data_IF_494488422272
#
_entry.id   IF_494488422272
#
_cell.length_a   1.000
_cell.length_b   1.000
_cell.length_c   1.000
_cell.angle_alpha   90.00
_cell.angle_beta   90.00
_cell.angle_gamma   90.00
#
_symmetry.space_group_name_H-M   'P 1'
#
loop_
_entity.id
_entity.type
_entity.pdbx_description
1 polymer ?
#
# COMPACT_ATOMS: atom_id res chain seq x y z
N UNK A 1 16.44 -13.95 -21.68
CA UNK A 1 17.13 -13.44 -20.28
C UNK A 1 18.09 -11.74 -19.64
N UNK A 2 18.59 -10.93 -21.18
CA UNK A 2 19.02 -9.90 -20.82
C UNK A 2 18.01 -9.16 -19.92
N UNK A 3 16.60 -8.91 -20.75
CA UNK A 3 15.39 -8.22 -20.45
C UNK A 3 15.45 -7.95 -18.54
N UNK A 4 15.56 -9.23 -17.81
CA UNK A 4 15.42 -9.52 -16.61
C UNK A 4 16.63 -8.86 -16.28
N UNK A 5 17.92 -9.06 -16.41
CA UNK A 5 19.13 -8.58 -15.70
C UNK A 5 19.14 -7.45 -15.85
N UNK A 6 19.10 -6.49 -17.01
CA UNK A 6 18.83 -4.66 -16.83
C UNK A 6 17.87 -4.83 -16.17
N UNK A 7 16.78 -4.91 -15.63
CA UNK A 7 15.58 -4.58 -15.10
C UNK A 7 15.93 -4.76 -13.41
N UNK A 8 17.28 -6.23 -13.21
CA UNK A 8 17.62 -6.41 -11.63
C UNK A 8 18.95 -5.59 -11.49
N UNK A 9 19.43 -4.95 -12.66
CA UNK A 9 20.35 -3.86 -12.74
C UNK A 9 19.99 -2.64 -12.32
N UNK A 10 18.82 -2.02 -12.69
CA UNK A 10 18.20 -0.64 -12.76
C UNK A 10 17.66 -0.56 -11.67
N UNK A 11 16.88 -1.72 -10.86
CA UNK A 11 16.07 -1.96 -9.24
C UNK A 11 17.43 -1.66 -8.68
N UNK A 12 18.38 -2.21 -9.00
CA UNK A 12 19.65 -2.67 -7.60
C UNK A 12 20.38 -0.99 -7.69
N UNK A 13 20.01 0.10 -8.67
CA UNK A 13 20.83 0.91 -9.10
C UNK A 13 20.05 2.22 -8.24
N UNK A 14 18.48 2.14 -8.53
CA UNK A 14 17.68 2.72 -7.93
C UNK A 14 17.63 2.61 -5.90
N UNK A 15 17.58 1.53 -5.80
CA UNK A 15 18.00 1.12 -4.40
C UNK A 15 19.22 1.99 -3.60
N UNK A 16 20.25 2.09 -4.61
CA UNK A 16 21.62 2.42 -3.94
C UNK A 16 21.61 4.00 -4.39
N UNK A 17 20.78 4.48 -5.08
CA UNK A 17 21.06 5.60 -5.47
C UNK A 17 20.20 6.99 -3.98
N UNK A 18 21.00 8.12 -3.66
CA UNK A 18 20.55 9.12 -2.86
C UNK A 18 19.18 9.23 -2.72
N UNK A 19 18.29 8.73 -4.21
CA UNK A 19 16.69 9.40 -4.57
C UNK A 19 15.81 8.26 -4.30
N UNK A 20 16.10 7.26 -3.68
CA UNK A 20 15.62 6.16 -3.57
C UNK A 20 14.16 6.30 -2.78
N UNK A 21 14.29 7.75 -1.83
CA UNK A 21 13.35 8.04 -1.14
C UNK A 21 12.09 8.68 -1.56
N UNK A 22 12.56 9.59 -2.59
CA UNK A 22 11.70 10.30 -3.19
C UNK A 22 11.03 9.52 -4.31
N UNK A 23 11.85 8.19 -4.78
CA UNK A 23 11.25 6.77 -5.67
C UNK A 23 10.08 6.40 -4.99
N UNK A 24 10.18 5.94 -3.45
CA UNK A 24 9.46 5.50 -2.74
C UNK A 24 7.85 6.34 -2.67
N UNK A 25 7.85 7.77 -2.37
CA UNK A 25 6.95 8.73 -1.68
C UNK A 25 6.33 8.69 -3.23
N UNK A 26 6.66 8.60 -4.49
CA UNK A 26 6.12 8.45 -5.94
C UNK A 26 5.38 7.66 -6.46
N UNK A 27 5.79 6.15 -5.90
CA UNK A 27 5.13 5.08 -6.12
C UNK A 27 4.09 4.62 -4.98
N UNK A 28 4.34 5.32 -4.08
CA UNK A 28 3.11 5.46 -3.05
C UNK A 28 1.80 6.49 -3.42
N UNK A 29 2.57 7.37 -3.80
CA UNK A 29 1.36 8.45 -4.43
C UNK A 29 0.75 7.91 -5.74
N UNK A 30 1.59 7.09 -6.71
CA UNK A 30 0.88 6.41 -7.72
C UNK A 30 0.51 5.40 -7.47
N UNK A 31 0.69 4.41 -6.61
CA UNK A 31 -0.35 3.41 -5.55
C UNK A 31 -2.02 3.80 -5.43
N UNK A 32 -1.35 4.62 -4.44
CA UNK A 32 -3.11 5.73 -3.68
C UNK A 32 -3.85 6.61 -4.87
N UNK A 33 -3.32 6.66 -6.12
CA UNK A 33 -3.85 7.41 -7.02
C UNK A 33 -4.45 6.84 -8.50
N UNK A 34 -3.43 6.05 -8.95
CA UNK A 34 -3.74 5.83 -10.41
C UNK A 34 -3.45 4.20 -10.86
N UNK A 35 -2.94 3.25 -9.89
CA UNK A 35 -2.63 1.75 -10.41
C UNK A 35 -2.26 1.29 -9.29
N UNK A 36 -3.35 -0.05 -8.82
CA UNK A 36 -2.78 -0.82 -7.53
C UNK A 36 -1.95 -1.68 -7.91
N UNK A 37 -0.72 -1.26 -7.43
CA UNK A 37 0.75 -1.78 -6.80
C UNK A 37 0.71 -1.73 -5.89
N UNK A 38 1.17 -3.24 -5.37
CA UNK A 38 1.29 -3.61 -4.42
C UNK A 38 2.94 -3.18 -3.44
N UNK A 39 2.66 -1.79 -3.21
CA UNK A 39 3.83 -1.17 -2.83
C UNK A 39 4.19 -2.22 -1.32
N UNK A 40 3.89 -2.75 -0.66
CA UNK A 40 4.71 -3.73 0.71
C UNK A 40 5.46 -4.76 -0.38
N UNK A 41 5.47 -5.12 -1.47
CA UNK A 41 6.49 -6.12 -2.52
C UNK A 41 7.36 -5.27 -2.92
N UNK A 42 7.57 -3.70 -2.89
CA UNK A 42 8.53 -3.42 -2.93
C UNK A 42 9.06 -2.96 -1.91
N UNK A 43 8.44 -2.74 -0.83
CA UNK A 43 8.99 -1.85 0.23
C UNK A 43 9.74 -2.90 1.01
N UNK A 44 9.19 -4.38 0.97
CA UNK A 44 9.86 -5.17 1.84
C UNK A 44 11.28 -5.58 1.29
N UNK A 45 11.46 -6.02 0.15
CA UNK A 45 12.64 -6.12 -0.37
C UNK A 45 13.75 -5.03 -0.14
N UNK A 46 13.06 -3.47 -0.06
CA UNK A 46 13.60 -2.52 -0.23
C UNK A 46 14.50 -2.25 1.56
N UNK A 47 13.55 -2.47 2.12
CA UNK A 47 13.94 -2.37 3.93
C UNK A 47 14.47 -3.38 4.53
N UNK A 48 14.59 -4.13 3.75
CA UNK A 48 15.59 -5.84 4.06
C UNK A 48 16.95 -5.27 3.41
N UNK A 49 17.14 -4.68 2.26
CA UNK A 49 18.46 -4.04 1.67
C UNK A 49 19.30 -3.21 2.70
N UNK A 50 18.22 -1.98 3.29
CA UNK A 50 18.47 -0.71 4.12
C UNK A 50 18.00 -0.90 5.27
N UNK A 51 18.45 -2.08 5.93
CA UNK A 51 17.65 -2.02 7.49
C UNK A 51 17.59 -0.67 8.37
N UNK A 52 18.88 0.15 7.77
CA UNK A 52 19.09 1.59 8.40
C UNK A 52 18.14 2.63 8.22
N UNK A 53 16.95 1.90 7.02
CA UNK A 53 16.41 3.42 7.10
C UNK A 53 15.14 3.13 6.84
N UNK A 54 14.58 1.19 7.48
CA UNK A 54 13.31 0.97 7.37
C UNK A 54 12.25 2.22 8.24
N UNK A 55 12.36 2.85 9.10
CA UNK A 55 11.44 3.78 9.27
C UNK A 55 11.48 4.95 8.42
N UNK A 56 12.04 5.17 8.05
CA UNK A 56 12.03 7.04 6.88
C UNK A 56 11.57 6.12 5.69
N UNK A 57 12.03 4.95 5.22
CA UNK A 57 10.92 4.42 4.04
C UNK A 57 9.52 4.25 4.62
N UNK A 58 9.58 4.07 5.74
CA UNK A 58 7.90 3.94 5.99
C UNK A 58 7.35 5.20 6.05
N UNK A 59 8.08 6.13 6.68
CA UNK A 59 7.58 7.55 6.77
C UNK A 59 7.53 8.12 5.32
N UNK A 60 8.33 7.89 4.62
CA UNK A 60 8.12 8.49 3.21
C UNK A 60 7.11 8.13 2.21
N UNK A 61 6.52 6.41 2.54
CA UNK A 61 5.25 5.74 1.81
C UNK A 61 4.60 6.44 2.48
N UNK A 62 4.09 6.78 3.86
CA UNK A 62 3.21 7.55 4.41
C UNK A 62 2.91 8.50 4.43
N UNK A 63 4.09 9.50 3.97
CA UNK A 63 3.71 11.41 3.21
C UNK A 63 3.23 10.53 1.69
N UNK A 64 3.83 9.73 0.97
CA UNK A 64 2.96 9.66 -0.28
C UNK A 64 2.21 9.57 -0.21
N UNK A 65 1.80 8.59 -0.08
CA UNK A 65 -0.15 8.12 0.20
C UNK A 65 -0.54 9.09 1.04
N UNK A 66 -0.48 9.99 1.77
CA UNK A 66 -1.51 11.29 2.25
C UNK A 66 -1.36 11.91 1.08
N UNK A 67 0.03 12.71 0.22
CA UNK A 67 -0.68 13.41 -0.75
C UNK A 67 -1.54 12.69 -1.90
N UNK A 68 -1.46 11.60 -1.65
CA UNK A 68 -1.98 11.15 -2.52
C UNK A 68 -3.72 10.58 -2.80
N UNK A 69 -4.07 10.48 -1.44
CA UNK A 69 -5.43 10.79 -0.58
C UNK A 69 -5.68 12.08 -0.59
N UNK A 70 -5.12 13.15 -0.60
CA UNK A 70 -5.36 14.67 -0.61
C UNK A 70 -5.88 14.65 -1.98
N UNK A 71 -5.29 14.58 -3.05
CA UNK A 71 -5.80 14.65 -4.47
C UNK A 71 -6.85 13.57 -5.12
N UNK A 72 -6.79 12.32 -4.22
CA UNK A 72 -8.39 11.90 -4.72
C UNK A 72 -9.51 12.37 -3.97
N UNK A 73 -9.09 12.57 -2.44
CA UNK A 73 -9.99 13.50 -1.97
C UNK A 73 -10.84 14.48 -2.64
N UNK A 74 -9.52 15.65 -3.96
CA UNK A 74 -9.74 16.73 -3.85
C UNK A 74 -10.70 15.96 -5.34
N UNK A 75 -10.35 15.07 -5.81
CA UNK A 75 -10.58 14.67 -7.29
C UNK A 75 -12.54 14.44 -6.93
N UNK A 76 -12.37 13.82 -6.13
CA UNK A 76 -14.14 13.27 -5.42
C UNK A 76 -14.34 14.66 -5.22
N UNK A 77 -14.00 15.20 -4.76
CA UNK A 77 -14.75 16.96 -3.87
C UNK A 77 -15.32 17.72 -5.43
N UNK A 78 -14.39 18.19 -6.45
CA UNK A 78 -14.43 18.71 -6.94
C UNK A 78 -14.88 18.26 -8.80
N UNK A 79 -14.28 16.92 -9.31
CA UNK A 79 -14.65 16.37 -10.39
C UNK A 79 -15.80 15.24 -10.50
N UNK A 80 -16.42 15.11 -8.78
CA UNK A 80 -17.34 14.04 -8.85
C UNK A 80 -18.87 14.35 -9.85
N UNK A 81 -18.95 15.35 -9.78
CA UNK A 81 -20.20 16.01 -10.53
C UNK A 81 -20.19 15.85 -12.12
N UNK A 82 -19.02 15.80 -12.41
CA UNK A 82 -18.45 15.98 -13.96
C UNK A 82 -18.03 14.96 -14.26
N UNK A 83 -17.30 13.65 -13.43
CA UNK A 83 -17.04 12.98 -14.09
C UNK A 83 -17.08 11.57 -13.13
N UNK A 84 -17.60 11.65 -11.93
CA UNK A 84 -18.13 10.42 -11.58
C UNK A 84 -18.25 9.61 -11.94
N UNK A 85 -19.13 9.37 -12.87
CA UNK A 85 -19.64 7.81 -13.46
C UNK A 85 -18.65 6.71 -14.18
N UNK A 86 -18.21 7.86 -15.06
CA UNK A 86 -17.07 7.03 -15.80
C UNK A 86 -15.51 7.03 -14.56
N UNK A 87 -15.19 7.49 -13.98
CA UNK A 87 -14.46 7.43 -12.76
C UNK A 87 -14.63 6.04 -12.11
N UNK A 88 -16.28 5.87 -11.19
CA UNK A 88 -16.55 4.90 -11.05
C UNK A 88 -16.79 3.87 -12.07
N UNK A 89 -17.23 3.78 -12.88
CA UNK A 89 -17.25 2.54 -13.86
C UNK A 89 -15.76 1.86 -14.15
N UNK A 90 -14.70 2.50 -13.86
CA UNK A 90 -13.72 2.48 -14.36
C UNK A 90 -12.20 1.79 -12.91
N UNK A 91 -13.27 1.94 -11.96
CA UNK A 91 -13.05 1.77 -10.41
C UNK A 91 -13.62 0.97 -9.72
N UNK A 92 -14.81 1.02 -9.75
CA UNK A 92 -15.77 -0.08 -8.93
C UNK A 92 -17.34 -0.06 -9.56
N UNK A 93 -18.26 -0.95 -9.27
CA UNK A 93 -19.36 -0.47 -9.49
C UNK A 93 -20.62 0.51 -8.57
N UNK A 94 -21.46 1.16 -9.55
CA UNK A 94 -22.27 2.00 -8.98
C UNK A 94 -22.93 1.66 -7.40
N UNK A 95 -23.30 0.31 -7.50
CA UNK A 95 -23.94 -0.14 -6.33
C UNK A 95 -22.67 0.03 -4.82
N UNK A 96 -21.22 -0.47 -5.34
CA UNK A 96 -20.59 -0.70 -4.34
C UNK A 96 -20.18 0.76 -3.59
N UNK A 97 -20.12 2.06 -4.64
CA UNK A 97 -19.68 3.11 -4.27
C UNK A 97 -21.34 3.96 -3.58
N UNK A 98 -22.32 3.65 -3.87
CA UNK A 98 -23.10 3.49 -3.07
C UNK A 98 -23.23 3.34 -1.78
N UNK A 99 -22.85 2.10 -1.81
CA UNK A 99 -22.86 1.52 -0.07
C UNK A 99 -21.25 2.38 0.52
N UNK A 100 -20.79 2.26 0.10
CA UNK A 100 -19.00 3.48 0.76
C UNK A 100 -19.90 4.75 0.88
N UNK A 101 -20.29 5.16 0.17
CA UNK A 101 -21.18 6.52 0.66
C UNK A 101 -22.26 6.12 1.82
N UNK A 102 -22.74 5.30 1.48
CA UNK A 102 -23.86 5.18 2.83
C UNK A 102 -22.67 4.58 3.67
N UNK A 103 -22.13 4.19 4.24
CA UNK A 103 -21.22 3.72 5.24
C UNK A 103 -20.16 4.93 5.79
N UNK A 104 -19.78 5.71 4.95
CA UNK A 104 -19.21 6.98 4.89
C UNK A 104 -19.90 8.14 5.61
N UNK A 105 -21.43 7.94 5.28
CA UNK A 105 -22.03 9.23 6.21
C UNK A 105 -22.44 8.96 7.72
N UNK A 106 -22.42 7.35 7.68
CA UNK A 106 -23.34 7.15 9.10
C UNK A 106 -21.55 6.60 10.12
N UNK A 107 -20.45 6.49 9.63
CA UNK A 107 -19.28 5.92 10.57
C UNK A 107 -17.99 6.44 9.53
N UNK A 108 -18.41 7.72 8.70
CA UNK A 108 -16.66 8.02 8.21
C UNK A 108 -15.30 7.84 8.74
N UNK A 109 -14.87 8.24 9.93
CA UNK A 109 -13.97 8.32 10.58
C UNK A 109 -13.38 6.80 10.75
N UNK A 110 -14.24 5.79 10.97
CA UNK A 110 -13.96 4.41 11.34
C UNK A 110 -14.21 3.33 10.00
N UNK A 111 -14.84 3.95 9.07
CA UNK A 111 -15.04 3.67 8.00
C UNK A 111 -13.76 3.51 7.33
N UNK A 112 -13.39 4.93 7.06
CA UNK A 112 -11.97 4.74 6.53
C UNK A 112 -10.87 4.46 7.18
N UNK A 113 -10.76 4.17 8.43
CA UNK A 113 -9.81 3.62 9.26
C UNK A 113 -9.49 2.17 8.74
N UNK A 114 -11.19 1.47 8.91
CA UNK A 114 -11.34 -0.04 8.81
C UNK A 114 -10.41 -0.58 6.81
N UNK A 115 -11.02 0.70 5.39
CA UNK A 115 -10.82 0.43 4.62
C UNK A 115 -8.93 0.70 4.42
N UNK A 116 -8.27 1.67 5.14
CA UNK A 116 -7.20 2.28 5.23
C UNK A 116 -6.46 0.79 5.40
N UNK A 117 -6.80 -0.19 6.28
CA UNK A 117 -6.58 -1.41 7.17
C UNK A 117 -6.13 -2.39 6.23
N UNK A 118 -7.89 -2.62 5.57
CA UNK A 118 -7.93 -3.50 4.73
C UNK A 118 -7.50 -3.56 3.10
N UNK A 119 -7.21 -5.00 2.67
CA UNK A 119 -6.65 -5.36 1.60
C UNK A 119 -7.61 -5.02 0.23
N UNK A 120 -8.30 -3.68 0.63
CA UNK A 120 -9.19 -3.18 0.07
C UNK A 120 -8.28 -1.96 -0.85
N UNK A 121 -9.40 -1.77 -2.13
CA UNK A 121 -8.93 -0.61 -2.73
C UNK A 121 -9.25 0.81 -2.20
N UNK A 122 -8.35 1.58 -1.45
CA UNK A 122 -8.18 2.44 -1.08
C UNK A 122 -8.80 3.78 -1.86
N UNK A 123 -8.94 3.48 -3.47
CA UNK A 123 -9.08 4.80 -4.46
C UNK A 123 -10.23 4.72 -3.95
N UNK A 124 -11.33 3.95 -3.79
CA UNK A 124 -12.53 4.16 -3.68
C UNK A 124 -13.19 5.26 -2.68
N UNK A 125 -12.77 4.80 -1.15
CA UNK A 125 -12.71 5.52 0.06
C UNK A 125 -12.81 6.78 -0.38
N UNK A 126 -11.40 7.25 -0.33
CA UNK A 126 -11.09 8.04 -1.10
C UNK A 126 -11.67 9.43 -1.62
N UNK A 127 -12.34 8.72 -2.79
CA UNK A 127 -13.10 9.34 -3.74
C UNK A 127 -14.77 9.53 -3.05
N UNK A 128 -14.88 8.45 -2.64
CA UNK A 128 -16.26 8.81 -1.42
C UNK A 128 -16.34 9.62 -0.68
N UNK A 129 -15.27 9.33 0.13
CA UNK A 129 -14.80 10.84 1.12
C UNK A 129 -14.86 12.48 0.18
N UNK A 130 -14.19 12.18 -0.87
CA UNK A 130 -14.62 13.67 -1.27
C UNK A 130 -16.31 13.87 -1.92
N UNK A 131 -16.54 13.10 -2.73
CA UNK A 131 -17.50 13.11 -3.21
C UNK A 131 -18.77 13.05 -1.86
N UNK A 132 -19.09 13.28 -0.80
CA UNK A 132 -19.88 13.25 0.40
C UNK A 132 -19.11 14.31 0.89
N UNK A 133 -18.10 15.44 0.92
CA UNK A 133 -17.75 16.39 1.53
C UNK A 133 -17.47 15.93 2.38
N UNK A 134 -16.94 14.76 3.32
CA UNK A 134 -16.91 14.24 4.63
C UNK A 134 -16.01 14.89 4.90
N UNK A 135 -15.25 15.46 6.26
CA UNK A 135 -14.67 16.44 6.65
C UNK A 135 -12.98 15.62 6.67
N UNK A 136 -12.23 16.92 6.05
CA UNK A 136 -11.15 16.35 5.01
C UNK A 136 -10.21 16.04 6.64
N UNK A 137 -10.18 16.81 7.60
CA UNK A 137 -9.20 16.78 8.72
C UNK A 137 -9.56 15.17 9.15
N UNK A 138 -10.66 14.56 9.54
CA UNK A 138 -11.30 13.22 9.88
C UNK A 138 -10.58 12.36 9.24
N UNK A 139 -10.55 12.44 7.58
CA UNK A 139 -10.34 11.75 6.57
C UNK A 139 -8.53 11.54 6.73
N UNK A 140 -8.00 12.88 6.74
CA UNK A 140 -6.73 12.67 7.18
C UNK A 140 -5.98 11.64 8.14
N UNK A 141 -6.65 12.08 9.50
CA UNK A 141 -5.90 11.53 10.81
C UNK A 141 -6.29 9.98 10.41
N UNK A 142 -7.69 9.50 9.91
CA UNK A 142 -8.03 7.87 9.79
C UNK A 142 -7.35 7.53 9.05
N UNK A 143 -6.80 7.84 7.77
CA UNK A 143 -5.88 7.55 6.51
C UNK A 143 -4.47 7.62 7.09
N UNK A 144 -3.85 8.61 7.85
CA UNK A 144 -2.50 8.56 8.04
C UNK A 144 -2.26 7.37 9.53
N UNK A 145 -3.02 7.21 10.32
CA UNK A 145 -3.56 5.95 11.12
C UNK A 145 -3.12 4.81 10.94
N UNK A 146 -4.05 4.66 9.58
CA UNK A 146 -4.50 3.17 8.66
C UNK A 146 -3.08 3.08 8.09
N UNK A 147 -2.85 3.96 7.33
CA UNK A 147 -1.58 4.06 6.49
C UNK A 147 -0.02 3.75 7.42
N UNK A 148 -0.18 4.46 8.41
CA UNK A 148 1.45 4.59 9.26
C UNK A 148 1.27 3.00 10.16
N UNK A 149 -0.25 2.50 10.39
CA UNK A 149 0.03 1.16 11.13
C UNK A 149 0.35 0.13 10.02
N UNK A 150 0.11 0.03 9.13
CA UNK A 150 0.50 -0.86 7.62
C UNK A 150 2.04 -0.76 7.44
N UNK A 151 2.30 0.33 7.30
CA UNK A 151 4.04 0.56 6.47
C UNK A 151 4.75 0.37 7.59
N UNK A 152 4.43 0.75 8.85
CA UNK A 152 5.07 1.13 10.28
C UNK A 152 5.14 -0.96 10.98
N UNK A 153 4.00 -0.64 10.67
CA UNK A 153 4.14 -2.85 11.36
C UNK A 153 4.83 -3.84 10.25
N UNK A 154 4.33 -3.29 8.84
CA UNK A 154 5.23 -3.99 8.17
C UNK A 154 6.64 -3.60 8.21
N UNK A 155 7.55 -2.21 8.47
CA UNK A 155 9.00 -2.42 8.69
C UNK A 155 8.90 -3.32 10.13
N UNK A 156 8.28 -2.35 11.32
CA UNK A 156 8.62 -3.68 12.15
C UNK A 156 8.38 -5.01 12.67
N UNK A 157 7.78 -5.53 11.28
CA UNK A 157 8.06 -7.33 11.03
C UNK A 157 9.21 -7.58 10.20
N UNK A 158 9.55 -6.73 9.16
CA UNK A 158 11.11 -6.99 8.63
C UNK A 158 12.18 -6.60 9.44
N UNK A 159 11.92 -5.62 10.52
CA UNK A 159 13.22 -5.28 11.71
C UNK A 159 13.28 -6.97 12.26
N UNK A 160 12.04 -7.33 12.87
CA UNK A 160 12.31 -8.27 13.83
C UNK A 160 12.22 -9.76 12.94
N UNK A 161 11.88 -10.30 12.21
CA UNK A 161 11.44 -11.19 11.27
C UNK A 161 12.93 -11.18 10.32
N UNK A 162 13.54 -9.99 10.19
CA UNK A 162 15.21 -9.86 9.19
C UNK A 162 16.07 -10.18 10.33
N UNK A 163 16.41 -9.74 11.44
CA UNK A 163 17.15 -10.47 12.44
C UNK A 163 17.48 -12.21 12.65
N UNK A 164 15.88 -12.67 12.69
CA UNK A 164 15.72 -13.66 12.77
C UNK A 164 15.93 -14.63 11.54
N UNK A 165 15.34 -14.37 10.59
CA UNK A 165 15.60 -15.14 9.38
C UNK A 165 17.13 -14.92 8.68
N UNK A 166 18.10 -14.09 9.37
CA UNK A 166 19.72 -14.20 8.92
C UNK A 166 19.85 -15.08 9.67
N UNK A 167 19.61 -15.16 11.08
CA UNK A 167 20.22 -15.96 12.29
C UNK A 167 19.65 -17.73 11.62
N UNK A 168 18.42 -17.78 11.01
CA UNK A 168 17.57 -18.88 10.55
C UNK A 168 18.37 -19.29 9.26
N UNK A 169 18.44 -18.43 8.31
CA UNK A 169 19.54 -18.43 7.17
C UNK A 169 20.85 -18.95 7.15
N UNK A 170 21.95 -18.59 8.65
CA UNK A 170 22.53 -19.00 8.60
C UNK A 170 22.95 -20.27 9.08
N UNK A 171 21.69 -20.53 9.88
CA UNK A 171 21.76 -21.89 10.79
C UNK A 171 21.08 -23.31 9.76
N UNK A 172 19.92 -22.82 8.97
CA UNK A 172 19.13 -23.77 8.26
C UNK A 172 18.82 -23.40 6.98
N UNK A 173 19.90 -23.09 5.88
CA UNK A 173 19.82 -22.93 4.52
C UNK A 173 18.85 -23.69 3.81
N UNK A 174 18.64 -25.22 3.91
CA UNK A 174 17.70 -25.63 2.91
C UNK A 174 16.32 -26.14 3.60
N UNK A 175 16.37 -26.31 5.15
CA UNK A 175 15.15 -26.81 5.33
C UNK A 175 14.37 -25.48 6.00
N UNK A 176 14.69 -24.42 5.85
CA UNK A 176 13.82 -22.96 6.13
C UNK A 176 12.91 -22.92 4.40
N UNK A 177 14.41 -22.97 3.63
CA UNK A 177 13.11 -22.74 1.62
C UNK A 177 12.47 -24.20 1.63
N UNK A 178 12.81 -25.12 2.19
CA UNK A 178 12.04 -26.26 1.85
C UNK A 178 10.17 -26.35 2.36
N UNK A 179 10.16 -25.70 4.07
CA UNK A 179 9.08 -25.34 4.73
C UNK A 179 8.57 -24.21 4.09
N UNK A 180 9.20 -22.99 3.43
CA UNK A 180 8.04 -22.04 2.92
C UNK A 180 7.79 -22.28 1.69
N UNK A 181 8.39 -22.80 0.76
CA UNK A 181 7.80 -23.53 -0.63
C UNK A 181 6.74 -24.22 0.00
N UNK A 182 6.77 -25.22 1.07
CA UNK A 182 5.22 -26.25 1.28
C UNK A 182 4.05 -25.03 1.55
N UNK A 183 4.74 -24.25 2.41
CA UNK A 183 3.55 -23.03 3.08
C UNK A 183 2.95 -22.75 1.91
N UNK A 184 3.41 -22.30 0.97
CA UNK A 184 3.07 -21.44 -0.36
C UNK A 184 2.47 -22.03 -1.52
N UNK A 185 2.25 -23.45 -1.34
CA UNK A 185 2.25 -24.64 -2.13
C UNK A 185 0.79 -25.21 -1.72
N UNK A 186 1.27 -25.12 -0.16
CA UNK A 186 -0.38 -25.06 0.86
C UNK A 186 -1.40 -24.16 0.88
N UNK A 187 -1.26 -23.46 1.22
CA UNK A 187 -1.80 -22.17 0.76
C UNK A 187 -2.62 -21.86 -0.84
N UNK A 188 -1.87 -21.68 -1.53
CA UNK A 188 -2.16 -22.05 -2.92
C UNK A 188 -3.52 -23.07 -3.33
N UNK A 189 -2.75 -24.07 -3.10
CA UNK A 189 -3.63 -25.73 -2.85
C UNK A 189 -5.17 -25.69 -2.16
N UNK A 190 -5.30 -24.90 -1.11
CA UNK A 190 -6.14 -24.14 -0.60
C UNK A 190 -7.53 -23.18 -1.05
N UNK A 191 -6.81 -22.61 -1.45
CA UNK A 191 -7.76 -21.13 -2.32
C UNK A 191 -7.71 -22.06 -3.61
N UNK A 192 -7.41 -22.73 -4.40
CA UNK A 192 -7.37 -23.62 -5.20
C UNK A 192 -8.66 -24.63 -5.34
N UNK A 193 -9.01 -24.79 -4.81
CA UNK A 193 -10.18 -26.27 -4.10
C UNK A 193 -11.35 -25.14 -3.63
#
# INVERSE_FOLDING_TARGET
MAVKAKLKQKTKRLVESKNMLHGITVASFLESTIVPIPLEAVMVPLMQARREKLWLIALMATVGCVIGALFGYALGYYLFDVVGDSVIELLSSQSQFEQVKAQMQSQGFWFVLTLGIAPIPFQIAMLAAGATKFSLLQFLIATCIARSLRYFGLAAVVYFAGDQAEKLIKKHKIKAVIFTTAMVLLAWWIASR
#
